data_IF_853775997666
#
_entry.id   IF_853775997666
#
_cell.length_a   1.000
_cell.length_b   1.000
_cell.length_c   1.000
_cell.angle_alpha   90.00
_cell.angle_beta   90.00
_cell.angle_gamma   90.00
#
_symmetry.space_group_name_H-M   'P 1'
#
loop_
_entity.id
_entity.type
_entity.pdbx_description
1 polymer ?
#
# COMPACT_ATOMS: atom_id res chain seq x y z
N UNK A 5 -2.68 8.06 -8.16
CA UNK A 5 -1.41 8.73 -8.34
C UNK A 5 -0.38 8.10 -7.41
N UNK A 6 -0.70 8.07 -6.13
CA UNK A 6 0.19 7.46 -5.14
C UNK A 6 -0.26 6.05 -4.77
N UNK A 7 -1.33 5.56 -5.41
CA UNK A 7 -1.89 4.26 -5.05
C UNK A 7 -0.91 3.15 -5.41
N UNK A 8 -0.51 3.11 -6.69
CA UNK A 8 0.47 2.15 -7.15
C UNK A 8 1.81 2.36 -6.44
N UNK A 9 2.18 3.61 -6.28
CA UNK A 9 3.47 3.96 -5.71
C UNK A 9 3.65 3.36 -4.32
N UNK A 10 2.62 3.47 -3.49
CA UNK A 10 2.66 2.89 -2.15
C UNK A 10 2.58 1.37 -2.20
N UNK A 11 1.76 0.85 -3.11
CA UNK A 11 1.66 -0.60 -3.31
C UNK A 11 3.02 -1.21 -3.62
N UNK A 12 3.76 -0.57 -4.51
CA UNK A 12 5.08 -1.04 -4.89
C UNK A 12 6.02 -1.03 -3.69
N UNK A 13 5.91 0.01 -2.86
CA UNK A 13 6.72 0.13 -1.66
C UNK A 13 6.39 -1.00 -0.68
N UNK A 14 5.12 -1.36 -0.62
CA UNK A 14 4.69 -2.48 0.21
C UNK A 14 5.26 -3.79 -0.34
N UNK A 15 5.18 -3.94 -1.65
CA UNK A 15 5.58 -5.17 -2.32
C UNK A 15 7.04 -5.53 -2.05
N UNK A 16 7.95 -4.58 -2.23
CA UNK A 16 9.37 -4.86 -2.09
C UNK A 16 9.87 -4.48 -0.69
N UNK A 17 9.11 -3.64 -0.01
CA UNK A 17 9.49 -3.21 1.32
C UNK A 17 9.27 -4.29 2.36
N UNK A 18 8.32 -5.18 2.09
CA UNK A 18 8.03 -6.35 2.93
C UNK A 18 7.31 -5.94 4.22
N UNK A 19 7.08 -4.63 4.38
CA UNK A 19 6.39 -4.03 5.52
C UNK A 19 7.05 -4.32 6.88
N UNK A 20 6.86 -3.43 7.87
CA UNK A 20 6.05 -2.22 7.74
C UNK A 20 6.82 -1.08 7.08
N UNK A 21 6.10 -0.04 6.68
CA UNK A 21 6.73 1.14 6.11
C UNK A 21 6.02 2.40 6.62
N UNK A 22 6.78 3.48 6.73
CA UNK A 22 6.22 4.75 7.17
C UNK A 22 5.64 5.52 6.01
N UNK A 23 4.89 6.55 6.34
CA UNK A 23 4.29 7.42 5.36
C UNK A 23 5.33 8.42 4.87
N UNK A 24 6.02 9.04 5.81
CA UNK A 24 7.05 10.01 5.47
C UNK A 24 8.21 9.30 4.79
N UNK A 25 8.37 8.03 5.12
CA UNK A 25 9.46 7.21 4.58
C UNK A 25 9.21 6.89 3.11
N UNK A 26 7.96 6.57 2.77
CA UNK A 26 7.61 6.31 1.38
C UNK A 26 7.55 7.63 0.60
N UNK A 27 7.15 8.71 1.27
CA UNK A 27 7.19 10.02 0.65
C UNK A 27 5.85 10.75 0.67
N UNK A 28 4.96 10.35 1.58
CA UNK A 28 3.64 10.97 1.67
C UNK A 28 3.33 11.36 3.12
N UNK A 29 2.20 12.02 3.32
CA UNK A 29 1.75 12.34 4.67
C UNK A 29 0.97 11.18 5.26
N UNK A 30 0.63 11.28 6.55
CA UNK A 30 -0.11 10.22 7.23
C UNK A 30 -1.42 9.94 6.53
N UNK A 31 -2.20 11.00 6.34
CA UNK A 31 -3.54 10.90 5.79
C UNK A 31 -3.53 10.42 4.34
N UNK A 32 -2.47 10.73 3.60
CA UNK A 32 -2.32 10.26 2.23
C UNK A 32 -2.08 8.75 2.21
N UNK A 33 -1.17 8.30 3.07
CA UNK A 33 -0.86 6.88 3.22
C UNK A 33 -2.10 6.14 3.71
N UNK A 34 -2.74 6.73 4.72
CA UNK A 34 -3.97 6.20 5.29
C UNK A 34 -5.04 5.98 4.24
N UNK A 35 -5.34 7.03 3.47
CA UNK A 35 -6.38 6.95 2.44
C UNK A 35 -6.03 5.89 1.40
N UNK A 36 -4.75 5.83 1.04
CA UNK A 36 -4.28 4.86 0.07
C UNK A 36 -4.53 3.43 0.55
N UNK A 37 -4.07 3.15 1.76
CA UNK A 37 -4.23 1.81 2.33
C UNK A 37 -5.70 1.42 2.44
N UNK A 38 -6.52 2.36 2.93
CA UNK A 38 -7.95 2.12 3.08
C UNK A 38 -8.61 1.83 1.74
N UNK A 39 -8.28 2.64 0.74
CA UNK A 39 -8.84 2.50 -0.60
C UNK A 39 -8.42 1.16 -1.21
N UNK A 40 -7.13 0.86 -1.12
CA UNK A 40 -6.58 -0.38 -1.69
C UNK A 40 -7.19 -1.60 -1.00
N UNK A 41 -7.45 -1.48 0.28
CA UNK A 41 -8.09 -2.54 1.05
C UNK A 41 -9.53 -2.75 0.60
N UNK A 42 -10.23 -1.65 0.35
CA UNK A 42 -11.64 -1.69 0.00
C UNK A 42 -11.84 -2.33 -1.37
N UNK A 43 -11.06 -1.90 -2.35
CA UNK A 43 -11.20 -2.37 -3.72
C UNK A 43 -10.65 -3.80 -3.86
N UNK A 44 -9.76 -4.18 -2.96
CA UNK A 44 -9.24 -5.54 -2.98
C UNK A 44 -7.89 -5.65 -3.64
N UNK A 45 -6.98 -4.76 -3.28
CA UNK A 45 -5.61 -4.82 -3.79
C UNK A 45 -4.70 -5.47 -2.77
N UNK A 46 -4.95 -5.21 -1.50
CA UNK A 46 -4.18 -5.79 -0.42
C UNK A 46 -5.07 -6.13 0.77
N UNK A 47 -4.64 -7.09 1.57
CA UNK A 47 -5.36 -7.49 2.76
C UNK A 47 -4.41 -7.56 3.95
N UNK A 48 -4.96 -7.73 5.15
CA UNK A 48 -4.14 -7.81 6.34
C UNK A 48 -4.01 -6.47 7.02
N UNK A 49 -4.86 -5.54 6.63
CA UNK A 49 -4.86 -4.20 7.19
C UNK A 49 -5.52 -4.19 8.55
N UNK A 50 -4.74 -3.91 9.58
CA UNK A 50 -5.25 -3.89 10.93
C UNK A 50 -5.30 -2.48 11.47
N UNK A 51 -6.43 -2.12 12.05
CA UNK A 51 -6.59 -0.83 12.69
C UNK A 51 -6.22 -0.95 14.16
N UNK A 52 -5.59 0.07 14.71
CA UNK A 52 -5.12 -0.01 16.09
C UNK A 52 -5.73 1.11 16.92
N UNK A 53 -5.07 2.24 16.94
CA UNK A 53 -5.60 3.45 17.56
C UNK A 53 -6.91 3.84 16.88
N UNK A 54 -6.84 3.94 15.57
CA UNK A 54 -7.96 4.37 14.75
C UNK A 54 -7.65 4.13 13.27
N UNK A 55 -6.38 4.27 12.91
CA UNK A 55 -5.98 4.21 11.51
C UNK A 55 -5.28 2.89 11.22
N UNK A 56 -5.14 2.52 9.93
CA UNK A 56 -4.45 1.28 9.54
C UNK A 56 -2.98 1.28 9.96
N UNK A 57 -2.55 0.17 10.52
CA UNK A 57 -1.15 -0.01 10.90
C UNK A 57 -0.61 -1.29 10.29
N UNK A 58 0.57 -1.18 9.69
CA UNK A 58 1.19 -2.32 9.02
C UNK A 58 2.21 -2.97 9.94
N UNK A 59 2.23 -4.29 9.94
CA UNK A 59 3.15 -5.04 10.76
C UNK A 59 4.18 -5.72 9.87
N UNK A 60 5.03 -6.56 10.46
CA UNK A 60 6.11 -7.20 9.71
C UNK A 60 5.58 -8.45 9.02
N UNK A 61 4.33 -8.78 9.29
CA UNK A 61 3.68 -9.91 8.67
C UNK A 61 2.17 -9.68 8.74
N UNK A 62 1.53 -9.65 7.58
CA UNK A 62 0.11 -9.38 7.53
C UNK A 62 -0.36 -8.86 6.20
N UNK A 63 0.22 -7.74 5.70
CA UNK A 63 -0.15 -7.17 4.40
C UNK A 63 0.15 -8.11 3.24
N UNK A 64 -0.90 -8.69 2.68
CA UNK A 64 -0.78 -9.59 1.55
C UNK A 64 -1.36 -8.93 0.31
N UNK A 65 -0.71 -9.11 -0.83
CA UNK A 65 -1.24 -8.59 -2.09
C UNK A 65 -2.17 -9.60 -2.74
N UNK A 66 -3.22 -9.09 -3.37
CA UNK A 66 -4.13 -9.94 -4.11
C UNK A 66 -3.61 -10.11 -5.53
N UNK A 67 -4.22 -10.99 -6.31
CA UNK A 67 -3.85 -11.14 -7.70
C UNK A 67 -4.14 -9.84 -8.45
N UNK A 68 -5.26 -9.22 -8.09
CA UNK A 68 -5.64 -7.95 -8.70
C UNK A 68 -4.61 -6.87 -8.41
N UNK A 69 -4.17 -6.80 -7.16
CA UNK A 69 -3.16 -5.84 -6.77
C UNK A 69 -1.83 -6.14 -7.44
N UNK A 70 -1.47 -7.41 -7.47
CA UNK A 70 -0.23 -7.85 -8.10
C UNK A 70 -0.27 -7.55 -9.61
N UNK A 71 -1.38 -7.89 -10.25
CA UNK A 71 -1.56 -7.63 -11.68
C UNK A 71 -1.54 -6.14 -11.97
N UNK A 72 -2.07 -5.37 -11.03
CA UNK A 72 -2.11 -3.91 -11.15
C UNK A 72 -0.70 -3.34 -11.23
N UNK A 73 0.21 -3.94 -10.44
CA UNK A 73 1.60 -3.52 -10.43
C UNK A 73 2.25 -3.75 -11.79
N UNK A 74 1.81 -4.80 -12.47
CA UNK A 74 2.38 -5.15 -13.76
C UNK A 74 2.01 -4.10 -14.81
N UNK A 75 0.81 -3.57 -14.71
CA UNK A 75 0.30 -2.62 -15.69
C UNK A 75 0.75 -1.19 -15.36
N UNK A 76 0.61 -0.82 -14.10
CA UNK A 76 0.93 0.54 -13.66
C UNK A 76 2.40 0.63 -13.25
N UNK A 77 3.13 -0.46 -13.46
CA UNK A 77 4.53 -0.52 -13.09
C UNK A 77 5.41 0.49 -13.84
N UNK A 78 4.88 1.05 -14.92
CA UNK A 78 5.60 2.06 -15.68
C UNK A 78 5.58 3.41 -14.93
N UNK A 79 6.26 3.43 -13.78
CA UNK A 79 6.38 4.63 -12.98
C UNK A 79 7.78 4.67 -12.36
N UNK A 80 8.50 5.75 -12.61
CA UNK A 80 9.83 5.93 -12.05
C UNK A 80 9.77 6.12 -10.54
N UNK A 81 9.91 5.02 -9.81
CA UNK A 81 9.86 5.06 -8.35
C UNK A 81 10.63 3.87 -7.78
N UNK A 82 11.76 4.17 -7.11
CA UNK A 82 12.55 3.18 -6.37
C UNK A 82 13.34 2.20 -7.26
#
# INVERSE_FOLDING_TARGET
>A
MNKDKLRYAILKEIFEGNTPLSENDIGVTEDQFDDAVNFLKREGYIIGVHYSDDRPHLYKLGPELTEKGENYLKENGTWSKAYKTIKEIKDWIKLEHHHHHH
#
